data_IF_314185869787
#
_entry.id   IF_314185869787
#
_cell.length_a   1.000
_cell.length_b   1.000
_cell.length_c   1.000
_cell.angle_alpha   90.00
_cell.angle_beta   90.00
_cell.angle_gamma   90.00
#
_symmetry.space_group_name_H-M   'P 1'
#
loop_
_entity.id
_entity.type
_entity.pdbx_description
1 polymer ?
#
# COMPACT_ATOMS: atom_id res chain seq x y z
N UNK A 1 2.39 20.62 11.47
CA UNK A 1 1.67 20.77 10.12
C UNK A 1 0.80 20.49 10.30
N UNK A 2 -0.61 20.81 9.48
CA UNK A 2 -1.89 20.82 9.82
C UNK A 2 -2.47 19.12 9.76
N UNK A 3 -2.14 18.68 8.82
CA UNK A 3 -1.92 16.51 9.32
C UNK A 3 -1.80 16.49 10.32
N UNK A 4 -0.43 17.15 10.69
CA UNK A 4 -0.25 16.35 12.27
C UNK A 4 -1.08 16.71 13.16
N UNK A 5 -1.81 17.91 13.51
CA UNK A 5 -2.99 18.28 14.50
C UNK A 5 -4.21 16.94 14.49
N UNK A 6 -5.34 16.94 12.93
CA UNK A 6 -5.68 16.26 12.41
C UNK A 6 -5.58 14.91 13.05
N UNK A 7 -4.44 14.58 12.72
CA UNK A 7 -4.30 13.01 13.19
C UNK A 7 -3.81 12.69 14.50
N UNK A 8 -3.09 13.64 15.37
CA UNK A 8 -3.35 14.00 16.67
C UNK A 8 -4.31 13.91 17.58
N UNK A 9 -5.49 14.46 16.82
CA UNK A 9 -6.78 14.50 17.73
C UNK A 9 -7.41 13.11 17.27
N UNK A 10 -7.26 12.43 16.30
CA UNK A 10 -7.87 11.11 16.17
C UNK A 10 -7.32 9.89 17.33
N UNK A 11 -6.05 10.13 17.85
CA UNK A 11 -5.79 9.57 19.02
C UNK A 11 -6.20 9.84 20.22
N UNK A 12 -6.89 9.21 21.12
CA UNK A 12 -7.20 8.94 22.76
C UNK A 12 -6.63 8.73 23.57
N UNK A 13 -5.47 7.91 23.41
CA UNK A 13 -4.84 8.04 24.18
C UNK A 13 -3.70 8.85 24.14
N UNK A 14 -2.98 9.29 25.95
CA UNK A 14 -2.14 10.34 26.02
C UNK A 14 -1.13 10.26 25.68
N UNK A 15 -0.74 8.91 26.18
CA UNK A 15 1.01 8.24 25.99
C UNK A 15 1.09 8.17 24.70
N UNK A 16 0.61 7.51 23.27
CA UNK A 16 0.34 7.41 22.19
C UNK A 16 0.36 8.47 21.51
N UNK A 17 -0.53 9.81 22.35
CA UNK A 17 0.11 10.95 21.40
C UNK A 17 0.88 11.67 21.80
N UNK A 18 1.71 11.46 22.39
CA UNK A 18 3.16 11.50 22.93
C UNK A 18 4.29 10.81 22.31
N UNK A 19 4.04 10.17 22.23
CA UNK A 19 4.57 8.84 21.06
C UNK A 19 4.95 9.27 19.32
N UNK A 20 3.59 10.05 19.43
CA UNK A 20 3.27 10.30 17.88
C UNK A 20 3.98 12.22 17.48
N UNK A 21 4.06 12.57 18.98
CA UNK A 21 4.35 13.87 18.45
C UNK A 21 5.93 13.69 18.52
N UNK A 22 6.57 12.87 19.36
CA UNK A 22 8.03 12.80 19.18
C UNK A 22 8.82 12.07 17.84
N UNK A 23 7.44 10.93 16.94
CA UNK A 23 7.91 10.67 15.92
C UNK A 23 7.80 11.59 14.87
N UNK A 24 6.80 12.94 14.85
CA UNK A 24 7.05 13.97 13.73
C UNK A 24 7.65 14.75 14.57
N UNK A 25 8.35 15.22 15.32
CA UNK A 25 9.64 15.81 15.98
C UNK A 25 10.97 14.89 15.25
N UNK A 26 10.98 14.16 15.24
CA UNK A 26 12.47 13.38 14.60
C UNK A 26 12.18 13.33 13.46
N UNK A 27 10.93 12.75 13.19
CA UNK A 27 11.02 12.30 11.11
C UNK A 27 11.87 13.99 10.57
N UNK A 28 11.55 15.18 10.84
CA UNK A 28 11.39 15.80 9.62
C UNK A 28 9.93 16.00 8.61
N UNK A 29 10.27 16.97 7.00
CA UNK A 29 9.16 16.41 6.55
C UNK A 29 9.71 14.84 5.27
N UNK A 30 9.83 14.45 5.60
CA UNK A 30 10.00 12.76 4.51
C UNK A 30 9.41 11.95 5.05
N UNK A 31 8.78 11.70 6.67
CA UNK A 31 8.68 10.69 6.87
C UNK A 31 6.75 10.46 6.62
N UNK A 32 6.51 9.70 6.33
CA UNK A 32 4.56 9.67 6.74
C UNK A 32 4.37 8.38 7.72
N UNK A 33 3.19 8.93 7.98
CA UNK A 33 2.16 8.67 9.28
C UNK A 33 1.31 7.81 8.89
N UNK A 34 1.03 6.72 8.53
CA UNK A 34 -0.94 6.30 8.92
C UNK A 34 -1.28 6.03 9.83
N UNK A 35 -2.72 6.65 10.07
CA UNK A 35 -3.77 5.91 11.22
C UNK A 35 -4.75 5.10 10.45
N UNK A 36 -4.75 4.17 10.94
CA UNK A 36 -6.18 2.58 10.94
C UNK A 36 -6.66 2.54 12.39
N UNK A 37 -7.75 3.24 12.45
CA UNK A 37 -8.78 2.69 13.51
C UNK A 37 -9.36 0.97 13.07
N UNK A 38 -8.80 -0.15 14.16
CA UNK A 38 -9.06 -1.38 14.03
C UNK A 38 -9.28 -1.77 15.01
N UNK A 39 -10.22 -2.66 15.26
CA UNK A 39 -11.02 -2.87 16.49
C UNK A 39 -10.00 -4.40 17.26
N UNK A 40 -9.04 -3.66 17.91
CA UNK A 40 -7.95 -4.17 18.82
C UNK A 40 -7.97 -3.81 20.46
N UNK A 41 -7.79 -4.65 21.27
CA UNK A 41 -8.12 -4.57 22.61
C UNK A 41 -7.16 -3.37 23.25
N UNK A 42 -5.89 -3.00 22.75
CA UNK A 42 -5.23 -1.92 23.01
C UNK A 42 -4.75 -1.09 21.77
N UNK A 43 -4.24 0.06 22.50
CA UNK A 43 -3.77 0.85 20.91
C UNK A 43 -2.15 0.72 20.95
N UNK A 44 -2.17 -0.03 19.62
CA UNK A 44 -0.62 -0.47 19.20
C UNK A 44 -0.02 0.70 18.51
N UNK A 45 1.23 1.15 18.44
CA UNK A 45 2.12 1.54 17.80
C UNK A 45 3.40 0.50 16.73
N UNK A 46 3.08 0.62 15.49
CA UNK A 46 4.07 -0.27 14.93
C UNK A 46 4.75 0.65 14.08
N UNK A 47 6.22 0.33 14.25
CA UNK A 47 6.83 0.81 13.31
C UNK A 47 7.47 -0.30 12.01
N UNK A 48 7.40 0.17 10.56
CA UNK A 48 7.56 -0.62 9.50
C UNK A 48 7.95 0.06 8.82
N UNK A 49 8.82 -0.76 7.85
CA UNK A 49 9.96 -0.51 6.96
C UNK A 49 8.94 -0.63 5.59
N UNK A 50 9.23 0.45 4.82
CA UNK A 50 8.40 0.08 3.53
C UNK A 50 8.23 1.48 2.94
N UNK A 51 8.34 1.34 1.58
CA UNK A 51 7.99 2.67 0.53
C UNK A 51 6.65 2.41 0.22
N UNK A 52 6.25 3.91 -0.06
CA UNK A 52 4.74 4.53 -0.18
C UNK A 52 5.05 4.50 -1.93
N UNK A 53 4.11 3.57 -2.70
CA UNK A 53 4.26 3.96 -4.45
C UNK A 53 3.19 4.68 -4.73
N UNK A 54 3.06 5.55 -5.72
CA UNK A 54 1.79 6.12 -6.05
C UNK A 54 1.64 5.32 -7.41
N UNK A 55 0.98 4.14 -7.44
CA UNK A 55 0.51 3.25 -8.73
C UNK A 55 -1.18 3.80 -8.86
N UNK A 56 -1.69 3.85 -10.20
CA UNK A 56 -3.19 3.38 -10.36
C UNK A 56 -3.20 2.20 -11.16
N UNK A 57 -4.58 1.52 -10.37
CA UNK A 57 -5.13 0.81 -10.74
C UNK A 57 -5.95 0.73 -12.02
N UNK A 58 -5.45 -0.23 -12.96
CA UNK A 58 -6.32 -0.22 -14.25
C UNK A 58 -7.74 -0.41 -13.78
N UNK A 59 -8.28 0.64 -14.45
CA UNK A 59 -10.16 1.55 -14.18
C UNK A 59 -11.14 -0.23 -14.24
N UNK A 60 -10.55 -1.29 -15.48
CA UNK A 60 -11.72 -2.12 -15.72
C UNK A 60 -11.33 -3.29 -14.64
N UNK A 61 -9.97 -3.41 -14.20
CA UNK A 61 -9.67 -4.11 -13.02
C UNK A 61 -10.46 -3.70 -11.61
N UNK A 62 -10.09 -2.66 -11.42
CA UNK A 62 -10.70 -1.92 -10.22
C UNK A 62 -12.51 -1.44 -10.23
N UNK A 63 -12.66 -1.66 -11.80
CA UNK A 63 -14.07 -2.17 -11.45
C UNK A 63 -14.75 -3.67 -11.71
N UNK A 64 -14.19 -4.61 -11.41
CA UNK A 64 -14.46 -6.22 -11.20
C UNK A 64 -14.01 -6.11 -9.88
N UNK A 65 -13.13 -5.41 -8.98
CA UNK A 65 -12.99 -6.22 -8.04
C UNK A 65 -13.60 -5.78 -7.00
N UNK A 66 -14.46 -4.39 -7.13
CA UNK A 66 -15.51 -3.66 -6.14
C UNK A 66 -14.20 -3.73 -4.67
N UNK A 67 -13.44 -3.60 -4.64
CA UNK A 67 -12.29 -3.83 -2.90
C UNK A 67 -11.87 -2.39 -3.76
N UNK A 68 -12.13 -1.46 -2.23
CA UNK A 68 -11.46 -0.23 -2.26
C UNK A 68 -10.20 -0.27 -1.53
N UNK A 69 -9.63 -0.95 -0.56
CA UNK A 69 -8.75 -1.91 -0.02
C UNK A 69 -7.98 -3.08 -0.40
N UNK A 70 -7.12 -3.44 -1.74
CA UNK A 70 -6.85 -4.55 -0.85
C UNK A 70 -5.14 -5.12 -0.26
N UNK A 71 -5.30 -6.02 0.50
CA UNK A 71 -4.43 -6.07 1.94
C UNK A 71 -3.73 -7.50 1.28
N UNK A 72 -2.54 -7.46 1.14
CA UNK A 72 -1.59 -8.93 0.68
C UNK A 72 -0.47 -8.81 1.39
N UNK A 73 -0.71 -10.10 2.51
CA UNK A 73 0.92 -10.27 3.30
C UNK A 73 1.50 -11.20 2.85
N UNK A 74 1.34 -12.09 1.74
CA UNK A 74 2.76 -12.05 0.37
C UNK A 74 2.30 -11.93 -1.04
N UNK A 75 2.84 -10.99 -1.93
CA UNK A 75 2.42 -11.01 -3.01
C UNK A 75 3.76 -10.63 -3.79
N UNK A 76 4.19 -11.37 -4.55
CA UNK A 76 5.45 -11.49 -5.71
C UNK A 76 4.98 -9.97 -6.64
N UNK A 77 6.04 -9.42 -6.75
CA UNK A 77 6.45 -8.25 -7.84
C UNK A 77 7.32 -8.01 -8.96
N UNK A 78 6.31 -8.24 -9.85
CA UNK A 78 6.88 -7.89 -11.04
C UNK A 78 7.24 -6.34 -11.77
N UNK A 79 8.03 -5.76 -11.95
CA UNK A 79 8.35 -4.94 -12.63
C UNK A 79 8.92 -4.67 -14.23
N UNK A 80 7.95 -4.33 -14.81
CA UNK A 80 8.23 -4.39 -16.41
C UNK A 80 8.97 -2.54 -16.76
N UNK A 81 10.05 -2.52 -17.49
CA UNK A 81 10.34 -1.46 -17.75
C UNK A 81 9.72 -0.94 -19.05
N UNK A 82 8.88 -0.13 -19.25
CA UNK A 82 7.93 0.12 -20.56
C UNK A 82 6.73 -0.36 -20.11
N UNK A 83 6.11 -1.12 -21.19
CA UNK A 83 4.78 -1.59 -21.61
C UNK A 83 4.89 -2.98 -22.75
N UNK A 84 4.63 -3.89 -21.97
CA UNK A 84 4.66 -5.17 -22.71
C UNK A 84 3.97 -4.62 -24.47
N UNK A 85 4.20 -5.14 -25.04
CA UNK A 85 3.58 -5.09 -26.38
C UNK A 85 2.69 -5.47 -26.81
N UNK A 86 1.81 -7.14 -25.72
CA UNK A 86 1.12 -7.89 -25.89
C UNK A 86 1.02 -8.32 -24.73
N UNK A 87 0.04 -9.22 -24.41
CA UNK A 87 -0.69 -10.01 -23.22
C UNK A 87 0.39 -11.41 -23.22
N UNK A 88 0.62 -11.23 -25.24
CA UNK A 88 1.38 -12.89 -24.96
C UNK A 88 2.04 -12.90 -24.61
N UNK A 89 2.67 -11.81 -24.30
CA UNK A 89 4.51 -11.67 -23.69
C UNK A 89 4.50 -12.10 -22.04
N UNK A 90 3.30 -11.75 -21.47
CA UNK A 90 3.02 -11.75 -19.65
C UNK A 90 1.91 -13.10 -19.85
N UNK A 91 1.59 -13.58 -20.60
CA UNK A 91 0.81 -15.12 -20.36
C UNK A 91 1.33 -16.36 -19.33
N UNK A 92 2.89 -16.33 -19.99
CA UNK A 92 3.30 -17.53 -18.85
C UNK A 92 3.61 -17.53 -18.15
N UNK A 93 4.02 -16.15 -17.38
CA UNK A 93 4.05 -15.77 -16.26
C UNK A 93 2.32 -15.41 -15.49
N UNK A 94 1.56 -14.96 -16.35
CA UNK A 94 -0.12 -15.36 -15.09
C UNK A 94 -0.46 -16.43 -14.90
N UNK A 95 -0.20 -17.15 -16.04
CA UNK A 95 -0.22 -18.74 -16.13
C UNK A 95 0.53 -19.53 -15.01
N UNK A 96 1.69 -19.53 -14.67
CA UNK A 96 2.41 -20.02 -13.71
C UNK A 96 1.80 -19.33 -12.51
N UNK A 97 1.63 -17.57 -12.13
CA UNK A 97 0.71 -17.39 -11.04
C UNK A 97 -0.47 -18.45 -10.76
N UNK A 98 -1.28 -18.34 -11.57
CA UNK A 98 -2.59 -19.02 -11.47
C UNK A 98 -2.49 -20.55 -11.20
N UNK A 99 -1.53 -21.05 -11.64
CA UNK A 99 -1.39 -22.47 -11.41
C UNK A 99 -0.81 -22.89 -10.05
N UNK A 100 -0.21 -21.65 -9.48
CA UNK A 100 0.40 -22.03 -8.58
C UNK A 100 -0.40 -20.79 -7.17
N UNK A 101 -1.49 -20.64 -7.52
CA UNK A 101 -2.09 -19.94 -6.28
C UNK A 101 -0.94 -18.81 -5.76
N UNK A 102 -0.74 -17.33 -6.52
CA UNK A 102 0.50 -16.65 -6.17
C UNK A 102 -0.23 -15.07 -6.49
N UNK A 103 -0.25 -14.64 -5.62
CA UNK A 103 -0.42 -13.34 -5.92
C UNK A 103 0.70 -12.86 -6.75
N UNK A 104 0.48 -11.53 -7.79
CA UNK A 104 1.05 -10.96 -8.32
C UNK A 104 0.84 -9.83 -8.57
N UNK A 105 1.41 -8.75 -8.28
CA UNK A 105 1.50 -7.23 -8.54
C UNK A 105 2.51 -6.94 -9.79
N UNK A 106 1.98 -6.77 -10.74
CA UNK A 106 2.26 -6.62 -11.96
C UNK A 106 2.30 -4.89 -12.12
N UNK A 107 3.43 -4.04 -12.39
CA UNK A 107 3.77 -2.92 -12.32
C UNK A 107 4.63 -2.51 -13.77
N UNK A 108 3.63 -2.04 -14.67
CA UNK A 108 4.25 -1.29 -15.91
C UNK A 108 3.98 0.38 -16.06
N UNK A 109 4.79 0.67 -17.45
CA UNK A 109 4.29 1.92 -17.75
C UNK A 109 2.70 2.15 -17.83
N UNK A 110 2.13 1.14 -18.62
CA UNK A 110 0.78 0.89 -19.82
C UNK A 110 0.84 -0.75 -19.72
N UNK A 111 -0.45 -1.15 -19.39
CA UNK A 111 -0.50 -2.22 -20.30
C UNK A 111 -1.13 -2.06 -21.40
N UNK A 112 -1.17 -2.92 -22.94
CA UNK A 112 -2.13 -2.87 -24.03
C UNK A 112 -3.64 -3.10 -23.88
N UNK A 113 -4.39 -2.40 -24.72
CA UNK A 113 -5.69 -2.72 -24.47
C UNK A 113 -5.98 -4.04 -25.04
#
# INVERSE_FOLDING_TARGET
GEAASLTKSKIKNREAQRIFQSIVDLMGTTGRIHITEEPIASTEIKLSEGCEINITIDHRFAAQSNVKNIKFDFVNVCIIEGAPASVSEINRLLTHCHENNTVLLLLARSFPE
#
